data_IF_128434193747
#
_entry.id   IF_128434193747
#
_cell.length_a   1.000
_cell.length_b   1.000
_cell.length_c   1.000
_cell.angle_alpha   90.00
_cell.angle_beta   90.00
_cell.angle_gamma   90.00
#
_symmetry.space_group_name_H-M   'P 1'
#
loop_
_entity.id
_entity.type
_entity.pdbx_description
1 polymer ?
#
# COMPACT_ATOMS: atom_id res chain seq x y z
N UNK A 1 -8.95 31.12 0.51
CA UNK A 1 -7.38 30.65 1.85
C UNK A 1 -7.60 29.54 2.63
N UNK A 2 -8.50 29.55 3.74
CA UNK A 2 -8.96 28.10 4.29
C UNK A 2 -9.22 27.25 3.72
N UNK A 3 -10.33 27.11 2.90
CA UNK A 3 -10.41 26.22 1.79
C UNK A 3 -9.21 25.29 1.11
N UNK A 4 -7.83 26.30 0.63
CA UNK A 4 -7.37 25.71 0.34
C UNK A 4 -5.86 25.11 1.14
N UNK A 5 -6.03 25.35 2.43
CA UNK A 5 -5.33 25.18 3.40
C UNK A 5 -5.42 23.68 4.04
N UNK A 6 -7.11 23.43 3.79
CA UNK A 6 -7.97 22.49 4.04
C UNK A 6 -7.41 21.46 3.09
N UNK A 7 -7.96 21.66 1.62
CA UNK A 7 -7.52 21.10 0.90
C UNK A 7 -5.93 20.59 0.62
N UNK A 8 -5.02 21.43 0.88
CA UNK A 8 -3.66 20.76 0.96
C UNK A 8 -3.28 19.89 1.66
N UNK A 9 -3.68 20.28 2.85
CA UNK A 9 -3.45 19.53 3.93
C UNK A 9 -4.25 18.16 4.22
N UNK A 10 -5.46 18.02 3.65
CA UNK A 10 -6.42 16.48 3.49
C UNK A 10 -5.94 16.06 2.42
N UNK A 11 -5.80 16.27 1.17
CA UNK A 11 -6.07 15.67 0.13
C UNK A 11 -4.95 15.63 -0.70
N UNK A 12 -3.51 16.29 -0.64
CA UNK A 12 -2.51 15.99 -1.38
C UNK A 12 -1.34 15.94 -0.09
N UNK A 13 -0.83 16.96 0.63
CA UNK A 13 0.50 16.87 1.25
C UNK A 13 -0.08 15.87 2.72
N UNK A 14 -1.01 16.41 3.17
CA UNK A 14 -1.21 15.69 4.22
C UNK A 14 -1.50 14.13 4.02
N UNK A 15 -2.63 13.64 2.93
CA UNK A 15 -2.14 12.01 2.52
C UNK A 15 -1.31 11.34 1.99
N UNK A 16 -0.61 12.43 1.30
CA UNK A 16 0.82 11.31 1.00
C UNK A 16 1.75 11.24 2.22
N UNK A 17 1.66 12.34 3.23
CA UNK A 17 2.34 12.26 4.39
C UNK A 17 1.91 11.21 5.28
N UNK A 18 0.80 10.76 5.50
CA UNK A 18 0.04 9.78 6.36
C UNK A 18 0.13 8.45 5.51
N UNK A 19 0.33 8.28 4.02
CA UNK A 19 0.59 7.13 3.10
C UNK A 19 1.97 6.72 3.85
N UNK A 20 3.17 7.41 3.02
CA UNK A 20 4.27 7.05 3.88
C UNK A 20 4.48 6.59 5.00
N UNK A 21 4.06 7.06 6.20
CA UNK A 21 4.04 6.74 7.48
C UNK A 21 3.47 5.08 7.81
N UNK A 22 2.01 5.44 7.06
CA UNK A 22 1.55 4.19 7.42
C UNK A 22 2.54 2.94 6.58
N UNK A 23 2.22 3.03 5.45
CA UNK A 23 3.17 2.24 4.47
C UNK A 23 4.89 1.80 4.55
N UNK A 24 5.04 3.19 4.57
CA UNK A 24 6.41 3.27 4.40
C UNK A 24 7.19 3.01 6.71
N UNK A 25 6.99 3.78 7.37
CA UNK A 25 7.47 3.70 8.66
C UNK A 25 7.01 2.57 9.49
N UNK A 26 5.36 2.45 9.49
CA UNK A 26 4.76 1.40 9.96
C UNK A 26 4.12 0.29 9.26
N UNK A 27 4.53 0.05 8.38
CA UNK A 27 3.98 -1.11 7.23
C UNK A 27 6.08 -1.95 6.66
N UNK A 28 5.63 -2.51 5.89
CA UNK A 28 6.64 -2.78 5.30
C UNK A 28 7.97 -2.01 5.12
N UNK A 29 8.18 -0.79 4.75
CA UNK A 29 9.08 0.08 4.70
C UNK A 29 9.32 1.10 3.47
N UNK A 30 10.01 1.82 2.69
CA UNK A 30 10.35 2.46 1.74
C UNK A 30 11.50 2.69 1.16
N UNK A 31 11.68 3.21 -0.12
CA UNK A 31 12.63 3.74 -1.10
C UNK A 31 13.22 4.89 -0.43
N UNK A 32 14.50 5.12 -0.33
CA UNK A 32 14.99 6.39 0.13
C UNK A 32 14.97 7.29 -1.18
N UNK A 33 14.38 8.33 -1.00
CA UNK A 33 14.09 9.68 -2.00
C UNK A 33 13.39 8.81 -2.95
N UNK A 34 12.88 7.58 -3.09
CA UNK A 34 12.11 6.90 -4.40
C UNK A 34 12.75 6.16 -5.42
N UNK A 35 14.56 5.97 -4.90
CA UNK A 35 15.02 5.30 -5.61
C UNK A 35 14.79 3.77 -5.79
N UNK A 36 14.17 2.97 -6.87
CA UNK A 36 14.00 1.68 -7.14
C UNK A 36 12.33 1.44 -6.66
N UNK A 37 11.68 2.26 -6.11
CA UNK A 37 10.38 2.22 -6.09
C UNK A 37 9.53 1.77 -7.14
N UNK A 38 9.59 2.64 -8.50
CA UNK A 38 9.42 1.93 -9.67
C UNK A 38 9.64 0.80 -10.26
N UNK A 39 10.80 0.43 -10.29
CA UNK A 39 11.69 -0.51 -10.27
C UNK A 39 10.75 -2.19 -9.61
N UNK A 40 10.86 -1.74 -8.15
CA UNK A 40 9.90 -3.15 -7.35
C UNK A 40 8.36 -2.93 -7.82
N UNK A 41 7.73 -2.04 -7.85
CA UNK A 41 6.29 -1.88 -8.20
C UNK A 41 6.43 -2.45 -9.50
N UNK A 42 6.79 -2.13 -10.48
CA UNK A 42 6.80 -2.80 -11.90
C UNK A 42 6.66 -4.57 -11.99
N UNK A 43 8.10 -4.69 -10.80
CA UNK A 43 8.23 -6.66 -10.23
C UNK A 43 7.35 -6.88 -9.62
N UNK A 44 6.51 -6.25 -8.67
CA UNK A 44 5.57 -6.72 -8.38
C UNK A 44 4.24 -6.61 -8.88
N UNK A 45 3.93 -6.17 -10.18
CA UNK A 45 3.30 -5.90 -10.97
C UNK A 45 2.99 -7.11 -11.25
N UNK A 46 4.35 -7.30 -12.51
CA UNK A 46 4.91 -8.68 -13.14
C UNK A 46 4.52 -9.64 -12.20
N UNK A 47 4.76 -9.43 -11.16
CA UNK A 47 4.51 -11.25 -10.68
C UNK A 47 3.11 -11.09 -10.05
N UNK A 48 2.71 -10.50 -9.94
CA UNK A 48 1.07 -10.79 -9.23
C UNK A 48 0.61 -11.19 -10.38
N UNK A 49 0.16 -10.47 -11.76
CA UNK A 49 -0.30 -10.45 -12.89
C UNK A 49 -0.13 -12.33 -13.52
N UNK A 50 1.32 -12.78 -13.31
CA UNK A 50 1.73 -13.88 -13.96
C UNK A 50 0.74 -14.87 -13.11
N UNK A 51 1.24 -14.60 -11.47
CA UNK A 51 -0.02 -15.17 -10.55
C UNK A 51 -1.61 -15.53 -11.31
N UNK A 52 -1.89 -14.28 -11.09
CA UNK A 52 -3.21 -14.66 -11.65
C UNK A 52 -3.53 -15.15 -12.72
N UNK A 53 -3.24 -14.99 -13.99
CA UNK A 53 -2.74 -15.88 -14.86
C UNK A 53 -2.55 -17.48 -14.99
N UNK A 54 -1.66 -18.06 -14.11
CA UNK A 54 -1.59 -19.34 -13.81
C UNK A 54 -2.73 -20.14 -13.04
N UNK A 55 -3.16 -19.38 -11.77
CA UNK A 55 -4.49 -19.36 -11.44
C UNK A 55 -5.89 -19.58 -12.04
N UNK A 56 -5.50 -19.17 -13.03
CA UNK A 56 -7.20 -18.66 -14.30
C UNK A 56 -7.20 -20.00 -14.76
N UNK A 57 -5.64 -20.12 -15.26
CA UNK A 57 -5.97 -21.99 -15.18
C UNK A 57 -5.70 -22.92 -14.83
N UNK A 58 -5.28 -22.97 -13.68
CA UNK A 58 -5.41 -24.07 -12.59
C UNK A 58 -6.27 -24.24 -12.14
N UNK A 59 -8.05 -23.13 -11.60
CA UNK A 59 -9.06 -22.95 -11.55
C UNK A 59 -9.91 -23.38 -12.63
N UNK A 60 -9.83 -23.40 -13.95
CA UNK A 60 -10.25 -23.91 -15.18
C UNK A 60 -10.59 -25.19 -14.94
N UNK A 61 -8.87 -26.26 -14.64
CA UNK A 61 -9.01 -27.50 -14.33
C UNK A 61 -9.47 -27.62 -13.18
N UNK A 62 -9.86 -27.35 -12.32
CA UNK A 62 -10.58 -27.97 -11.10
C UNK A 62 -9.46 -27.77 -10.26
N UNK A 63 -8.54 -27.11 -10.58
CA UNK A 63 -6.97 -27.18 -9.22
C UNK A 63 -7.51 -26.00 -8.47
N UNK A 64 -6.39 -26.41 -6.85
CA UNK A 64 -6.94 -25.72 -6.01
C UNK A 64 -5.37 -24.37 -6.62
N UNK A 65 -5.80 -23.05 -6.61
CA UNK A 65 -5.14 -21.59 -6.94
C UNK A 65 -3.85 -21.53 -5.91
N UNK A 66 -2.34 -21.17 -6.53
CA UNK A 66 -1.40 -21.07 -6.08
C UNK A 66 -1.52 -19.62 -5.35
N UNK A 67 -1.63 -19.93 -3.79
CA UNK A 67 -1.22 -18.63 -2.50
C UNK A 67 -0.08 -18.73 -1.94
N UNK A 68 0.65 -17.25 -2.62
CA UNK A 68 1.62 -17.31 -2.19
C UNK A 68 2.18 -16.72 -0.78
N UNK A 69 1.02 -16.38 -0.19
CA UNK A 69 1.16 -15.20 1.19
C UNK A 69 0.70 -16.57 2.08
N UNK A 70 0.18 -17.80 2.12
CA UNK A 70 -0.20 -18.72 2.59
C UNK A 70 1.32 -19.26 3.65
N UNK A 71 1.06 -19.41 5.21
CA UNK A 71 2.08 -19.62 5.89
C UNK A 71 2.85 -21.35 5.69
N UNK A 72 2.35 -21.69 5.42
CA UNK A 72 2.56 -23.18 4.41
C UNK A 72 2.97 -23.19 3.20
N UNK A 73 3.32 -22.15 2.46
CA UNK A 73 3.40 -21.81 0.88
C UNK A 73 4.86 -22.89 0.43
N UNK A 74 5.07 -23.34 -0.50
CA UNK A 74 6.06 -24.45 -1.21
C UNK A 74 6.33 -23.90 -2.42
N UNK A 75 7.47 -23.15 -2.60
CA UNK A 75 7.69 -22.99 -3.98
C UNK A 75 8.08 -23.89 -5.09
N UNK A 76 8.35 -25.19 -4.82
CA UNK A 76 8.82 -26.68 -5.81
C UNK A 76 7.56 -26.84 -5.77
N UNK A 77 6.64 -26.74 -4.91
CA UNK A 77 5.08 -27.17 -5.17
C UNK A 77 4.24 -26.37 -5.85
N UNK A 78 4.72 -24.94 -6.29
CA UNK A 78 4.30 -24.04 -7.14
C UNK A 78 4.41 -23.97 -8.00
N UNK A 79 5.96 -24.72 -8.05
CA UNK A 79 6.49 -24.60 -9.75
C UNK A 79 6.50 -25.73 -10.29
N UNK A 80 6.08 -27.13 -9.45
CA UNK A 80 5.28 -28.39 -10.06
C UNK A 80 4.17 -27.88 -10.99
N UNK A 81 3.53 -27.47 -9.91
CA UNK A 81 2.06 -27.27 -10.74
C UNK A 81 2.31 -26.55 -11.84
N UNK A 82 2.70 -25.40 -11.95
CA UNK A 82 3.22 -24.32 -12.76
C UNK A 82 2.79 -25.34 -14.02
N UNK A 83 4.01 -25.96 -13.77
CA UNK A 83 4.70 -27.22 -15.11
C UNK A 83 4.19 -28.12 -15.41
N UNK A 84 3.74 -28.88 -14.59
CA UNK A 84 2.09 -29.60 -14.91
C UNK A 84 1.30 -29.04 -15.81
N UNK A 85 0.77 -27.87 -15.27
CA UNK A 85 -0.19 -27.08 -15.86
C UNK A 85 0.26 -26.75 -17.51
N UNK A 86 1.69 -26.28 -17.57
CA UNK A 86 1.90 -26.26 -19.09
C UNK A 86 1.87 -27.56 -19.90
N UNK A 87 2.19 -28.71 -19.03
CA UNK A 87 2.28 -29.98 -20.38
C UNK A 87 0.89 -30.62 -20.33
N UNK A 88 -0.11 -29.96 -19.31
CA UNK A 88 -1.30 -30.82 -19.68
C UNK A 88 -2.42 -29.53 -20.40
N UNK A 89 -2.32 -28.79 -20.30
CA UNK A 89 -3.17 -27.33 -20.84
C UNK A 89 -3.01 -27.48 -22.35
N UNK A 90 -4.48 -28.00 -23.31
CA UNK A 90 -4.32 -27.38 -24.47
C UNK A 90 -4.15 -26.31 -25.22
N UNK A 91 -3.20 -26.34 -25.97
CA UNK A 91 -2.09 -25.22 -26.44
C UNK A 91 -3.55 -23.51 -27.47
N UNK A 92 -4.87 -24.55 -27.45
CA UNK A 92 -5.87 -24.08 -27.81
C UNK A 92 -6.97 -22.91 -26.64
N UNK A 93 -6.34 -23.01 -25.35
CA UNK A 93 -6.95 -23.24 -23.79
C UNK A 93 -7.07 -21.72 -23.78
N UNK A 94 -7.79 -20.82 -23.47
CA UNK A 94 -8.08 -19.50 -22.74
C UNK A 94 -8.62 -19.74 -21.79
N UNK A 95 -8.43 -18.81 -20.65
CA UNK A 95 -8.85 -18.34 -19.10
C UNK A 95 -9.08 -17.15 -19.06
N UNK A 96 -10.23 -16.81 -18.24
CA UNK A 96 -10.32 -15.13 -17.76
C UNK A 96 -9.66 -15.77 -16.43
N UNK A 97 -9.07 -14.12 -16.07
CA UNK A 97 -9.09 -13.82 -15.00
C UNK A 97 -9.16 -12.30 -14.75
N UNK A 98 -9.60 -11.77 -13.70
CA UNK A 98 -9.75 -10.32 -13.42
C UNK A 98 -8.87 -9.66 -12.61
N UNK A 99 -9.04 -8.31 -13.63
CA UNK A 99 -7.65 -7.42 -13.08
C UNK A 99 -8.41 -6.26 -12.30
N UNK A 100 -8.06 -6.25 -10.60
CA UNK A 100 -8.69 -4.85 -9.92
C UNK A 100 -7.91 -3.84 -10.59
N UNK A 101 -8.16 -2.65 -10.89
CA UNK A 101 -7.48 -1.16 -10.91
C UNK A 101 -7.59 -0.46 -9.92
N UNK A 102 -6.62 -0.40 -9.50
CA UNK A 102 -5.87 0.04 -7.81
C UNK A 102 -6.43 1.96 -7.53
N UNK A 103 -6.57 2.54 -8.91
CA UNK A 103 -7.31 3.63 -8.35
C UNK A 103 -8.37 3.83 -8.67
N UNK A 104 -8.99 3.41 -9.13
CA UNK A 104 -11.08 2.83 -9.33
C UNK A 104 -11.40 1.88 -8.40
N UNK A 105 -10.70 0.87 -8.23
CA UNK A 105 -11.04 -0.45 -7.56
C UNK A 105 -12.42 -1.08 -8.69
N UNK A 106 -12.47 -0.52 -9.79
CA UNK A 106 -12.81 -1.33 -10.64
C UNK A 106 -12.38 -2.61 -11.70
N UNK A 107 -12.94 -3.68 -11.54
CA UNK A 107 -12.83 -5.36 -11.30
C UNK A 107 -12.95 -5.40 -13.10
N UNK A 108 -11.71 -5.40 -13.97
CA UNK A 108 -11.72 -5.88 -15.45
C UNK A 108 -11.50 -7.48 -15.38
N UNK A 109 -12.52 -8.37 -15.80
CA UNK A 109 -12.50 -9.62 -16.75
C UNK A 109 -11.60 -9.32 -17.69
N UNK A 110 -10.47 -9.66 -18.09
CA UNK A 110 -8.96 -10.47 -19.40
C UNK A 110 -9.69 -11.61 -19.79
N UNK A 111 -8.82 -12.32 -21.17
CA UNK A 111 -8.80 -13.01 -20.88
C UNK A 111 -7.60 -13.55 -21.23
N UNK A 112 -6.72 -14.96 -20.96
CA UNK A 112 -5.23 -14.96 -21.47
C UNK A 112 -5.69 -16.05 -22.12
N UNK A 113 -4.57 -16.45 -23.10
CA UNK A 113 -4.62 -17.47 -23.66
C UNK A 113 -3.15 -18.26 -23.58
N UNK A 114 -2.84 -19.36 -24.33
CA UNK A 114 -1.96 -20.68 -23.80
C UNK A 114 -0.79 -19.84 -24.03
N UNK A 115 -0.59 -18.97 -24.87
CA UNK A 115 0.79 -17.80 -24.88
C UNK A 115 1.26 -17.22 -24.02
N UNK A 116 -0.33 -16.68 -23.20
CA UNK A 116 0.00 -15.56 -22.08
C UNK A 116 0.76 -16.56 -20.96
N UNK A 117 -0.25 -17.77 -20.61
CA UNK A 117 0.24 -18.68 -19.46
C UNK A 117 2.36 -19.23 -19.46
N UNK A 118 2.09 -19.15 -20.99
CA UNK A 118 3.62 -19.63 -21.01
C UNK A 118 4.75 -18.39 -20.67
N UNK A 119 3.99 -16.98 -21.12
CA UNK A 119 4.58 -16.48 -20.55
C UNK A 119 4.75 -15.75 -18.90
N UNK A 120 3.68 -15.83 -18.15
CA UNK A 120 3.83 -15.86 -16.91
C UNK A 120 4.33 -17.01 -15.89
N UNK A 121 4.31 -18.16 -16.69
CA UNK A 121 5.17 -18.84 -15.93
C UNK A 121 6.67 -18.88 -16.04
N UNK A 122 7.08 -18.41 -17.08
CA UNK A 122 8.53 -17.71 -17.13
C UNK A 122 8.76 -16.48 -16.25
N UNK A 123 7.51 -15.66 -16.58
CA UNK A 123 7.92 -14.41 -15.42
C UNK A 123 8.19 -15.00 -13.50
N UNK A 124 7.15 -15.72 -13.60
CA UNK A 124 6.78 -16.67 -11.78
C UNK A 124 8.33 -16.92 -11.57
N UNK A 125 9.23 -18.06 -12.22
CA UNK A 125 10.37 -18.97 -12.48
C UNK A 125 11.24 -17.36 -12.70
N UNK A 126 11.28 -15.99 -12.99
CA UNK A 126 12.60 -15.53 -12.84
C UNK A 126 12.14 -14.65 -10.96
N UNK A 127 11.22 -14.57 -10.46
CA UNK A 127 11.36 -14.54 -9.00
C UNK A 127 11.23 -15.63 -8.34
N UNK A 128 11.33 -16.75 -8.52
CA UNK A 128 11.33 -17.94 -8.03
C UNK A 128 10.02 -18.63 -7.13
N UNK A 129 8.75 -18.23 -8.09
CA UNK A 129 7.59 -18.34 -7.58
C UNK A 129 7.31 -17.36 -6.02
N UNK A 130 8.20 -16.22 -5.42
CA UNK A 130 8.23 -15.69 -4.59
C UNK A 130 7.91 -14.28 -5.20
N UNK A 131 7.10 -13.55 -4.21
CA UNK A 131 6.67 -12.23 -4.20
C UNK A 131 8.89 -11.23 -4.21
N UNK A 132 8.34 -10.13 -5.13
CA UNK A 132 10.24 -10.06 -5.52
C UNK A 132 10.02 -8.96 -3.95
N UNK A 133 11.35 -9.19 -3.80
CA UNK A 133 11.98 -8.60 -2.56
C UNK A 133 11.77 -7.13 -2.85
N UNK A 134 11.37 -5.81 -2.40
CA UNK A 134 11.07 -4.45 -2.40
C UNK A 134 12.89 -4.33 -1.75
N UNK A 135 13.69 -5.18 -1.22
CA UNK A 135 14.70 -4.82 -0.91
C UNK A 135 16.13 -4.83 -1.85
N UNK A 136 15.52 -5.77 -3.03
CA UNK A 136 16.55 -6.00 -4.18
C UNK A 136 16.44 -4.70 -4.88
N UNK A 137 15.62 -3.66 -4.85
CA UNK A 137 15.58 -2.74 -6.24
C UNK A 137 15.53 -1.42 -5.30
N UNK A 138 17.21 -1.16 -5.44
CA UNK A 138 17.69 0.41 -5.14
C UNK A 138 17.88 0.61 -3.36
N UNK A 139 17.68 1.83 -2.92
CA UNK A 139 17.89 1.79 -1.55
C UNK A 139 16.97 2.17 -1.27
N UNK A 140 16.24 0.59 -0.19
CA UNK A 140 15.10 -0.13 1.23
C UNK A 140 15.67 0.60 2.24
N UNK A 141 14.36 1.34 2.70
CA UNK A 141 14.52 1.45 4.48
C UNK A 141 13.51 0.50 5.25
N UNK A 142 13.70 -0.26 5.75
CA UNK A 142 12.95 -1.24 6.25
C UNK A 142 11.71 -0.50 7.83
N UNK A 143 10.61 -0.74 7.39
CA UNK A 143 9.89 -0.20 8.67
C UNK A 143 9.96 -0.63 9.87
N UNK A 144 9.58 -0.03 11.13
CA UNK A 144 9.33 -0.20 12.23
C UNK A 144 9.28 -2.13 12.57
N UNK A 145 7.80 -2.28 11.86
CA UNK A 145 7.49 -3.49 11.95
C UNK A 145 8.52 -4.69 11.86
N UNK A 146 9.17 -4.74 10.85
CA UNK A 146 9.94 -5.37 10.30
C UNK A 146 11.39 -5.60 11.13
N UNK A 147 12.17 -4.25 11.39
CA UNK A 147 13.00 -4.14 12.04
C UNK A 147 13.01 -4.76 13.41
N UNK A 148 11.56 -4.48 14.34
CA UNK A 148 11.10 -5.43 15.73
C UNK A 148 10.68 -6.77 15.11
N UNK A 149 10.20 -7.51 13.99
CA UNK A 149 10.42 -9.20 13.69
C UNK A 149 11.79 -9.51 13.72
N UNK A 150 12.50 -8.96 12.93
CA UNK A 150 14.09 -9.34 12.67
C UNK A 150 14.74 -9.05 14.36
N UNK A 151 14.33 -8.60 14.90
CA UNK A 151 14.98 -8.26 16.83
C UNK A 151 14.07 -9.38 17.31
N UNK A 152 13.11 -9.70 17.32
CA UNK A 152 12.69 -10.70 17.86
C UNK A 152 13.11 -12.20 17.75
N UNK A 153 13.41 -12.12 16.22
CA UNK A 153 13.64 -13.42 15.55
C UNK A 153 15.18 -13.82 15.70
N UNK A 154 15.95 -13.15 16.07
CA UNK A 154 17.56 -13.13 16.48
C UNK A 154 17.32 -13.46 18.18
N UNK A 155 15.75 -13.00 19.20
CA UNK A 155 16.06 -13.72 20.25
C UNK A 155 15.55 -15.28 20.18
N UNK A 156 14.99 -16.01 19.22
CA UNK A 156 13.99 -16.66 19.69
C UNK A 156 12.99 -17.08 19.46
N UNK A 157 12.21 -15.84 19.66
CA UNK A 157 10.73 -15.27 20.77
C UNK A 157 9.95 -16.38 20.45
N UNK A 158 9.04 -16.86 21.43
CA UNK A 158 7.43 -17.46 20.71
C UNK A 158 6.63 -16.79 19.82
N UNK A 159 5.96 -17.82 18.71
CA UNK A 159 5.53 -17.01 17.80
C UNK A 159 4.25 -16.58 18.18
N UNK A 160 3.27 -16.80 19.11
CA UNK A 160 2.16 -16.33 19.69
C UNK A 160 2.77 -14.55 20.75
N UNK A 161 4.09 -14.89 20.94
CA UNK A 161 4.10 -13.56 21.63
C UNK A 161 4.88 -12.59 20.58
N UNK A 162 5.40 -12.95 19.76
CA UNK A 162 5.97 -11.67 18.41
C UNK A 162 4.05 -11.63 17.65
N UNK A 163 3.56 -12.35 17.34
CA UNK A 163 2.46 -12.01 17.05
C UNK A 163 1.46 -10.54 17.77
N UNK A 164 1.45 -11.06 19.17
CA UNK A 164 0.78 -10.11 20.26
C UNK A 164 1.56 -9.08 20.47
N UNK A 165 2.96 -8.42 19.59
CA UNK A 165 3.74 -7.45 19.93
C UNK A 165 3.68 -7.02 18.69
N UNK A 166 3.63 -7.71 16.81
CA UNK A 166 3.33 -6.99 16.04
C UNK A 166 1.90 -6.15 16.18
N UNK A 167 1.01 -7.43 16.09
CA UNK A 167 -0.30 -7.10 15.85
C UNK A 167 -1.42 -6.29 16.81
N UNK A 168 -0.78 -6.25 17.96
CA UNK A 168 -1.59 -5.99 19.13
C UNK A 168 -0.73 -4.71 19.49
N UNK A 169 0.62 -4.32 19.76
CA UNK A 169 1.51 -3.15 19.92
C UNK A 169 1.94 -2.40 18.73
N UNK A 170 2.45 -3.01 18.00
CA UNK A 170 3.18 -2.31 17.13
C UNK A 170 1.66 -1.38 15.64
N UNK A 171 1.51 -2.79 15.27
CA UNK A 171 0.09 -2.43 14.69
C UNK A 171 -1.26 -1.20 15.38
N UNK A 172 -1.43 -1.45 16.34
CA UNK A 172 -2.00 -0.56 17.45
C UNK A 172 -1.61 0.80 17.13
N UNK A 173 -0.21 1.09 17.46
CA UNK A 173 0.29 2.47 17.88
C UNK A 173 0.52 3.15 16.46
N UNK A 174 1.22 1.98 15.48
CA UNK A 174 1.17 2.50 13.90
C UNK A 174 0.03 3.13 13.59
N UNK A 175 -1.46 2.52 13.91
CA UNK A 175 -2.17 3.25 13.31
C UNK A 175 -3.03 4.57 13.88
N UNK A 176 -2.45 4.69 15.27
CA UNK A 176 -2.40 6.28 15.68
C UNK A 176 -1.50 6.94 15.11
N UNK A 177 0.16 6.92 15.24
CA UNK A 177 0.62 7.32 15.11
C UNK A 177 0.84 7.68 13.01
N UNK A 178 0.27 7.13 12.57
CA UNK A 178 -0.04 7.40 10.94
C UNK A 178 -1.00 8.45 10.64
N UNK A 179 -1.89 8.92 11.81
CA UNK A 179 -2.59 10.40 11.45
C UNK A 179 -1.75 11.76 12.14
N UNK A 180 -0.12 11.62 12.47
CA UNK A 180 0.07 12.28 13.00
C UNK A 180 0.96 12.89 12.18
N UNK A 181 1.44 12.88 10.64
CA UNK A 181 2.10 13.86 10.02
C UNK A 181 0.87 14.59 9.14
N UNK A 182 -0.33 14.08 9.25
CA UNK A 182 -1.32 14.61 8.58
C UNK A 182 -1.91 16.33 9.27
N UNK A 183 -1.64 15.82 10.84
CA UNK A 183 -1.61 17.10 11.59
C UNK A 183 -1.07 17.37 12.09
N UNK A 184 0.50 17.46 11.72
CA UNK A 184 1.21 18.51 11.91
C UNK A 184 1.42 19.15 10.20
N UNK A 185 1.05 18.82 9.26
CA UNK A 185 0.89 19.65 8.32
C UNK A 185 -0.06 20.74 8.24
N UNK A 186 -1.34 20.41 9.11
CA UNK A 186 -2.65 20.92 9.15
C UNK A 186 -1.85 22.23 10.11
N UNK A 187 -0.99 21.91 11.19
CA UNK A 187 -0.56 22.62 12.44
C UNK A 187 0.31 23.68 11.85
N UNK A 188 1.46 22.81 10.67
CA UNK A 188 2.56 24.13 10.17
C UNK A 188 1.27 24.80 9.18
N UNK A 189 0.54 24.41 8.49
CA UNK A 189 -0.17 25.60 7.69
C UNK A 189 -1.22 26.41 8.39
N UNK A 190 -1.59 26.18 9.82
CA UNK A 190 -2.27 27.49 10.36
C UNK A 190 -1.07 28.03 11.22
N UNK A 191 -0.04 27.70 11.21
CA UNK A 191 0.64 28.10 11.80
C UNK A 191 1.57 29.35 10.71
N UNK A 192 1.62 29.60 9.57
CA UNK A 192 2.22 30.23 8.43
C UNK A 192 0.73 30.96 8.32
N UNK A 193 -0.61 30.82 8.49
CA UNK A 193 -1.46 31.44 8.61
C UNK A 193 -1.47 32.64 9.59
N UNK A 194 -1.63 32.25 10.52
CA UNK A 194 -1.38 33.20 11.72
C UNK A 194 0.24 34.39 12.01
N UNK A 195 1.25 33.76 11.44
CA UNK A 195 1.90 34.15 11.03
C UNK A 195 2.15 35.74 10.11
N UNK A 196 1.43 35.31 8.94
CA UNK A 196 0.63 36.15 8.24
C UNK A 196 -0.47 36.89 8.07
N UNK A 197 -0.47 37.44 9.67
CA UNK A 197 -2.03 37.91 10.34
C UNK A 197 -3.47 38.01 9.61
N UNK A 198 -3.23 36.46 9.07
CA UNK A 198 -4.36 36.07 8.16
C UNK A 198 -5.94 36.27 9.38
N UNK A 199 -5.62 35.41 10.63
CA UNK A 199 -6.78 35.77 11.54
C UNK A 199 -7.39 36.61 12.23
N UNK A 200 -5.97 37.76 11.92
CA UNK A 200 -6.76 39.08 12.56
C UNK A 200 -7.52 39.75 11.26
N UNK A 201 -7.37 39.51 10.03
CA UNK A 201 -7.91 39.99 8.82
C UNK A 201 -9.07 39.91 8.66
N UNK A 202 -9.43 37.88 9.04
CA UNK A 202 -10.83 37.14 8.72
C UNK A 202 -11.36 37.84 9.89
N UNK A 203 -11.28 38.14 11.15
CA UNK A 203 -11.43 38.24 12.58
C UNK A 203 -12.69 39.81 12.14
N UNK A 204 -11.76 40.94 11.58
CA UNK A 204 -12.11 42.21 10.89
C UNK A 204 -13.21 41.82 10.10
N UNK A 205 -12.98 41.59 9.12
CA UNK A 205 -14.34 40.67 8.09
C UNK A 205 -15.71 40.27 8.78
N UNK A 206 -15.42 39.34 9.15
CA UNK A 206 -16.80 38.72 9.85
C UNK A 206 -17.23 39.56 10.99
N UNK A 207 -16.57 40.60 11.62
CA UNK A 207 -16.62 41.55 12.46
C UNK A 207 -17.97 42.32 12.12
N UNK A 208 -17.28 42.87 10.66
CA UNK A 208 -17.89 43.52 9.74
C UNK A 208 -19.53 42.78 9.33
N UNK A 209 -19.29 41.50 9.15
CA UNK A 209 -20.68 40.81 8.41
C UNK A 209 -21.74 40.85 9.88
N UNK A 210 -21.54 40.08 11.04
CA UNK A 210 -22.20 40.26 12.11
C UNK A 210 -22.51 41.61 12.79
N UNK A 211 -21.90 42.25 12.33
CA UNK A 211 -22.87 43.27 13.19
C UNK A 211 -23.96 44.19 12.30
N UNK A 212 -23.92 43.42 10.73
CA UNK A 212 -24.79 43.30 10.01
C UNK A 212 -26.34 42.39 10.46
N UNK A 213 -25.38 41.49 11.30
CA UNK A 213 -26.58 40.81 11.38
C UNK A 213 -27.26 41.06 12.82
N UNK A 214 -26.81 42.06 13.41
CA UNK A 214 -27.45 42.27 14.89
C UNK A 214 -26.26 41.48 16.32
N UNK A 215 -25.41 41.00 15.43
CA UNK A 215 -24.63 39.96 16.55
C UNK A 215 -23.29 40.65 17.17
N UNK A 216 -23.07 40.61 19.08
CA UNK A 216 -22.11 41.62 19.10
C UNK A 216 -20.50 40.75 18.49
N UNK A 217 -19.62 40.88 17.98
CA UNK A 217 -18.10 40.54 18.17
C UNK A 217 -17.67 39.45 19.14
N UNK A 218 -18.15 39.72 20.22
CA UNK A 218 -18.09 38.51 21.45
C UNK A 218 -18.40 37.54 21.42
N UNK A 219 -19.51 37.06 20.19
CA UNK A 219 -20.03 35.50 20.18
C UNK A 219 -19.47 35.08 18.87
N UNK A 220 -18.08 35.13 18.76
CA UNK A 220 -17.08 34.56 17.97
C UNK A 220 -15.65 34.05 18.27
N UNK A 221 -15.87 34.35 19.50
CA UNK A 221 -14.26 34.05 20.70
C UNK A 221 -15.27 32.46 21.46
#
# INVERSE_FOLDING_TARGET
VMFLVYYISMVTVGSAATDWANDGLFGDGWHLFGIGSSDAEDAADEYGSSLDIINAFIEQQGGEAIDNEADDFDVDAAKATADNLLATVDKSATADYTVEDEETLEETTKTAKYADLKAAVAAAEKYSFADPDPADYGVWVPGIPVLIESGLDAVNCADWLKGLILDGIVAGVGAVLGFVPQMLVLFILLAILEACGYMARIAFVMDRIFRKFGLSGKSFI
#
